data_IF_130578416074
#
_entry.id   IF_130578416074
#
_cell.length_a   1.000
_cell.length_b   1.000
_cell.length_c   1.000
_cell.angle_alpha   90.00
_cell.angle_beta   90.00
_cell.angle_gamma   90.00
#
_symmetry.space_group_name_H-M   'P 1'
#
loop_
_entity.id
_entity.type
_entity.pdbx_description
1 polymer ?
#
# COMPACT_ATOMS: atom_id res chain seq x y z
N UNK A 1 34.58 -27.13 46.90
CA UNK A 1 34.97 -25.99 45.51
C UNK A 1 33.58 -26.31 44.47
N UNK A 2 32.64 -25.46 44.39
CA UNK A 2 32.09 -25.14 43.52
C UNK A 2 31.19 -24.14 43.71
N UNK A 3 31.60 -22.42 43.52
CA UNK A 3 31.16 -21.70 43.50
C UNK A 3 29.99 -21.65 42.30
N UNK A 4 28.11 -21.91 42.70
CA UNK A 4 27.11 -22.03 41.82
C UNK A 4 27.15 -20.35 41.42
N UNK A 5 27.22 -20.28 40.13
CA UNK A 5 26.92 -19.09 39.37
C UNK A 5 25.88 -18.58 39.70
N UNK A 6 25.36 -17.55 40.78
CA UNK A 6 24.39 -17.06 40.36
C UNK A 6 24.14 -15.84 39.81
N UNK A 7 23.67 -16.00 38.17
CA UNK A 7 23.62 -15.11 37.53
C UNK A 7 22.19 -14.57 38.21
N UNK A 8 22.59 -13.41 38.57
CA UNK A 8 21.50 -12.21 39.02
C UNK A 8 21.16 -12.24 37.91
N UNK A 9 20.20 -12.22 36.93
CA UNK A 9 19.44 -11.96 36.18
C UNK A 9 18.24 -10.92 36.89
N UNK A 10 19.06 -9.75 37.30
CA UNK A 10 18.13 -9.09 38.45
C UNK A 10 16.78 -9.14 37.42
N UNK A 11 15.73 -9.07 37.24
CA UNK A 11 14.12 -8.94 36.89
C UNK A 11 14.23 -7.19 36.94
N UNK A 12 15.18 -6.48 36.37
CA UNK A 12 14.91 -5.46 35.56
C UNK A 12 13.98 -6.29 34.28
N UNK A 13 12.46 -6.44 34.43
CA UNK A 13 11.48 -6.40 33.65
C UNK A 13 11.99 -5.19 32.31
N UNK A 14 12.93 -5.92 31.82
CA UNK A 14 12.56 -5.15 30.46
C UNK A 14 10.86 -4.99 29.72
N UNK A 15 10.63 -4.27 30.01
CA UNK A 15 8.94 -4.17 29.31
C UNK A 15 9.44 -3.42 28.09
N UNK A 16 10.00 -3.98 27.10
CA UNK A 16 10.37 -3.09 26.11
C UNK A 16 8.79 -4.00 25.70
N UNK A 17 7.84 -2.45 25.50
CA UNK A 17 6.90 -2.30 25.10
C UNK A 17 7.17 -3.17 23.27
N UNK A 18 6.62 -4.32 23.05
CA UNK A 18 6.16 -4.55 21.61
C UNK A 18 6.50 -2.79 20.99
N UNK A 19 7.86 -2.74 20.18
CA UNK A 19 7.82 -2.05 19.21
C UNK A 19 7.17 -2.79 18.19
N UNK A 20 5.35 -2.57 18.14
CA UNK A 20 4.93 -2.90 17.32
C UNK A 20 5.53 -1.82 16.17
N UNK A 21 6.14 -2.57 14.74
CA UNK A 21 6.62 -1.68 13.98
C UNK A 21 5.28 -1.59 13.38
N UNK A 22 4.51 -0.08 13.79
CA UNK A 22 3.35 0.12 12.93
C UNK A 22 4.14 0.32 11.25
N UNK A 23 3.44 -0.83 10.80
CA UNK A 23 3.17 -0.95 9.11
C UNK A 23 2.68 0.46 8.75
N UNK A 24 3.06 1.74 8.85
CA UNK A 24 2.73 2.75 8.40
C UNK A 24 3.09 2.79 6.97
N UNK A 25 3.02 1.28 6.54
CA UNK A 25 3.11 1.75 4.59
C UNK A 25 1.44 1.94 5.19
N UNK A 26 1.15 3.28 4.07
CA UNK A 26 0.14 3.26 4.19
C UNK A 26 -0.72 2.40 2.86
N UNK A 27 -1.25 1.34 3.18
CA UNK A 27 -2.22 0.56 1.89
C UNK A 27 -2.82 1.83 1.37
N UNK A 28 -1.97 2.45 0.49
CA UNK A 28 -2.61 3.64 -0.33
C UNK A 28 -3.81 2.34 -1.40
N UNK A 29 -4.49 2.56 -1.19
CA UNK A 29 -5.99 1.90 -1.96
C UNK A 29 -5.90 2.94 -2.92
N UNK A 30 -5.95 2.07 -3.87
CA UNK A 30 -5.55 2.76 -5.40
C UNK A 30 -7.20 4.05 -5.62
N UNK A 31 -8.16 3.46 -5.10
CA UNK A 31 -9.53 3.76 -5.14
C UNK A 31 -9.74 5.30 -4.51
N UNK A 32 -8.82 5.38 -3.32
CA UNK A 32 -9.04 6.05 -2.87
C UNK A 32 -8.51 7.73 -3.15
N UNK A 33 -7.95 7.83 -4.45
CA UNK A 33 -7.08 8.87 -5.02
C UNK A 33 -7.60 9.05 -6.38
N UNK A 34 -8.14 7.80 -7.18
CA UNK A 34 -8.25 7.21 -8.13
C UNK A 34 -9.74 8.31 -8.80
N UNK A 35 -9.42 9.50 -9.93
CA UNK A 35 -10.11 10.24 -10.02
C UNK A 35 -10.70 10.06 -11.72
N UNK A 36 -9.98 9.48 -12.08
CA UNK A 36 -9.98 8.58 -13.92
C UNK A 36 -9.15 7.79 -13.79
N UNK A 37 -9.63 6.99 -14.60
CA UNK A 37 -9.13 5.76 -15.11
C UNK A 37 -9.57 4.77 -16.95
N UNK A 38 -9.07 5.08 -17.70
CA UNK A 38 -8.34 5.32 -19.07
C UNK A 38 -7.94 4.17 -19.17
N UNK A 39 -8.49 2.99 -19.82
CA UNK A 39 -7.92 1.59 -20.36
C UNK A 39 -7.12 1.89 -21.94
N UNK A 40 -5.93 1.30 -22.83
CA UNK A 40 -5.20 1.42 -24.02
C UNK A 40 -6.08 0.13 -24.59
N UNK A 41 -7.36 0.62 -24.77
CA UNK A 41 -8.48 -0.33 -26.14
C UNK A 41 -8.91 0.77 -26.96
N UNK A 42 -8.52 1.71 -26.54
CA UNK A 42 -8.81 2.51 -27.98
C UNK A 42 -10.75 3.36 -27.58
N UNK A 43 -10.89 3.18 -26.70
CA UNK A 43 -12.33 4.34 -25.88
C UNK A 43 -11.71 5.51 -25.29
N UNK A 44 -12.30 5.94 -24.76
CA UNK A 44 -12.15 7.46 -23.96
C UNK A 44 -13.00 6.78 -22.78
N UNK A 45 -13.77 5.73 -22.74
CA UNK A 45 -14.22 5.30 -21.13
C UNK A 45 -13.68 5.30 -19.62
N UNK A 46 -14.12 6.52 -18.89
CA UNK A 46 -13.79 6.73 -17.64
C UNK A 46 -14.53 5.25 -16.86
N UNK A 47 -13.57 4.44 -16.61
CA UNK A 47 -13.80 3.33 -15.23
C UNK A 47 -13.23 3.28 -13.89
N UNK A 48 -13.47 4.96 -13.64
CA UNK A 48 -13.44 5.16 -12.22
C UNK A 48 -14.50 5.02 -11.36
N UNK A 49 -15.35 5.42 -11.87
CA UNK A 49 -17.20 5.49 -11.65
C UNK A 49 -17.12 6.73 -11.27
N UNK A 50 -16.22 7.87 -11.52
CA UNK A 50 -16.71 9.31 -11.46
C UNK A 50 -16.77 9.86 -12.79
N UNK A 51 -17.33 9.24 -13.80
CA UNK A 51 -18.25 9.47 -15.10
C UNK A 51 -17.60 10.41 -15.87
N UNK A 52 -15.86 10.69 -15.69
CA UNK A 52 -15.51 11.87 -16.26
C UNK A 52 -14.90 11.17 -18.40
N UNK A 53 -16.08 10.18 -18.36
CA UNK A 53 -15.91 9.60 -19.84
C UNK A 53 -15.82 10.55 -21.25
N UNK A 54 -14.63 10.77 -21.48
CA UNK A 54 -14.22 11.97 -22.34
C UNK A 54 -14.66 11.54 -24.22
N UNK A 55 -14.24 12.27 -25.37
CA UNK A 55 -14.16 12.00 -26.79
C UNK A 55 -12.91 11.45 -27.02
N UNK A 56 -12.81 10.94 -27.77
CA UNK A 56 -12.13 10.30 -28.68
C UNK A 56 -11.84 10.88 -29.82
N UNK A 57 -10.56 11.44 -29.70
CA UNK A 57 -9.96 12.72 -31.42
C UNK A 57 -8.64 11.81 -31.31
N UNK A 58 -8.33 11.67 -32.98
CA UNK A 58 -7.36 10.93 -33.68
C UNK A 58 -6.70 10.04 -33.07
N UNK A 59 -7.64 8.97 -32.70
CA UNK A 59 -7.36 7.89 -32.93
C UNK A 59 -7.78 6.92 -34.23
N UNK A 60 -6.51 7.26 -35.25
CA UNK A 60 -6.78 6.57 -36.38
C UNK A 60 -6.60 5.10 -35.77
N UNK A 61 -7.71 4.22 -36.39
CA UNK A 61 -8.07 3.19 -35.91
C UNK A 61 -6.46 2.39 -36.20
N UNK A 62 -5.12 1.60 -34.99
CA UNK A 62 -4.50 1.22 -35.89
C UNK A 62 -5.59 -0.59 -36.57
N UNK A 63 -5.42 -0.03 -37.91
CA UNK A 63 -6.01 -1.23 -38.32
C UNK A 63 -4.67 -2.18 -38.54
N UNK A 64 -5.12 -3.17 -37.19
CA UNK A 64 -4.62 -4.40 -37.32
C UNK A 64 -3.96 -5.02 -38.53
#
# INVERSE_FOLDING_TARGET
MNTKVRLIVASVALTIPSCDMYDDTPNANLGDGLEAYYQFNGDATDLSGHGHSGMVIGADSASK
#
